data_IF_281331543187
#
_entry.id   IF_281331543187
#
_cell.length_a   1.000
_cell.length_b   1.000
_cell.length_c   1.000
_cell.angle_alpha   90.00
_cell.angle_beta   90.00
_cell.angle_gamma   90.00
#
_symmetry.space_group_name_H-M   'P 1'
#
loop_
_entity.id
_entity.type
_entity.pdbx_description
1 polymer ?
#
# COMPACT_ATOMS: atom_id res chain seq x y z
N UNK A 1 -6.92 11.50 -4.83
CA UNK A 1 -5.42 11.76 -5.35
C UNK A 1 -4.26 10.96 -4.81
N UNK A 2 -4.78 9.66 -4.12
CA UNK A 2 -3.96 9.36 -3.24
C UNK A 2 -3.43 8.03 -3.53
N UNK A 3 -4.09 7.44 -4.64
CA UNK A 3 -4.01 6.15 -5.00
C UNK A 3 -1.84 5.91 -4.99
N UNK A 4 -2.00 4.74 -4.28
CA UNK A 4 -0.26 4.91 -4.52
C UNK A 4 0.20 5.59 -3.30
N UNK A 5 -0.22 6.01 -2.67
CA UNK A 5 0.15 6.88 -1.64
C UNK A 5 0.68 5.42 -0.05
N UNK A 6 1.82 6.13 0.83
CA UNK A 6 2.08 5.02 1.41
C UNK A 6 1.52 4.93 2.99
N UNK A 7 0.70 4.23 3.39
CA UNK A 7 0.34 3.74 5.04
C UNK A 7 1.49 2.78 5.57
N UNK A 8 1.82 3.93 6.41
CA UNK A 8 3.24 3.66 7.55
C UNK A 8 2.82 3.35 8.77
N UNK A 9 3.27 2.38 9.25
CA UNK A 9 3.32 2.03 10.99
C UNK A 9 4.52 1.66 11.48
N UNK A 10 4.74 1.90 12.48
CA UNK A 10 6.04 1.78 13.26
C UNK A 10 7.21 1.85 11.79
N UNK A 11 7.06 2.87 11.31
CA UNK A 11 8.35 2.59 10.30
C UNK A 11 8.60 1.98 9.62
N UNK A 12 7.70 1.08 8.99
CA UNK A 12 7.44 0.27 7.99
C UNK A 12 5.92 0.17 7.11
N UNK A 13 6.53 -0.11 5.85
CA UNK A 13 5.17 0.36 4.41
C UNK A 13 4.15 -1.15 4.82
N UNK A 14 3.08 -0.79 5.71
CA UNK A 14 2.37 -1.80 5.53
C UNK A 14 0.91 -1.83 4.27
N UNK A 15 0.72 -0.88 3.95
CA UNK A 15 -0.30 -0.72 2.75
C UNK A 15 0.50 0.52 1.83
N UNK A 16 -0.27 0.15 0.91
CA UNK A 16 -0.48 1.44 -0.31
C UNK A 16 -1.83 1.77 -0.75
N UNK A 17 -1.94 3.05 -0.54
CA UNK A 17 -3.45 3.41 -0.67
C UNK A 17 -4.49 2.30 -2.60
N UNK A 18 -5.31 2.05 -2.43
CA UNK A 18 -5.55 1.65 -3.71
C UNK A 18 -6.90 2.44 -3.89
N UNK A 19 -8.00 2.75 -3.18
CA UNK A 19 -9.45 3.20 -3.69
C UNK A 19 -9.77 3.96 -2.68
N UNK A 20 -10.32 5.15 -2.65
CA UNK A 20 -10.93 6.10 -1.57
C UNK A 20 -12.58 6.54 -1.88
N UNK A 21 -13.17 6.69 -1.17
CA UNK A 21 -14.82 6.96 -1.34
C UNK A 21 -15.24 8.14 -0.73
N UNK A 22 -14.69 9.41 -1.53
CA UNK A 22 -15.35 10.79 -0.95
C UNK A 22 -14.08 11.12 -0.25
N UNK A 23 -13.61 12.28 0.23
CA UNK A 23 -12.89 12.54 1.55
C UNK A 23 -13.86 13.07 2.79
N UNK A 24 -13.18 12.85 3.99
CA UNK A 24 -13.80 12.65 4.91
C UNK A 24 -15.38 12.69 4.97
N UNK A 25 -16.13 11.43 4.68
CA UNK A 25 -17.42 10.99 4.18
C UNK A 25 -17.74 9.98 5.48
N UNK A 26 -16.71 9.30 6.55
CA UNK A 26 -16.66 8.68 6.82
C UNK A 26 -16.53 7.14 6.65
N UNK A 27 -16.44 7.17 5.37
CA UNK A 27 -15.91 5.50 4.63
C UNK A 27 -14.21 5.58 4.75
N UNK A 28 -14.09 4.35 5.46
CA UNK A 28 -12.59 3.91 5.54
C UNK A 28 -11.62 3.98 4.22
N UNK A 29 -10.18 4.58 3.57
CA UNK A 29 -9.51 4.30 2.77
C UNK A 29 -9.39 2.65 2.41
N UNK A 30 -9.03 2.30 1.27
CA UNK A 30 -8.73 1.08 1.04
C UNK A 30 -7.58 0.82 0.98
N UNK A 31 -6.51 -0.28 1.37
CA UNK A 31 -5.28 -0.63 0.79
C UNK A 31 -5.01 -1.91 0.41
N UNK A 32 -3.58 -1.90 -0.36
CA UNK A 32 -3.42 -2.72 -0.77
C UNK A 32 -2.39 -3.20 -0.01
N UNK A 33 -2.79 -4.80 0.74
CA UNK A 33 -1.61 -4.88 1.99
C UNK A 33 -0.81 -5.67 1.26
N UNK A 34 0.36 -4.64 1.47
CA UNK A 34 2.17 -5.07 1.14
C UNK A 34 2.33 -6.15 1.74
N UNK A 35 2.24 -7.00 2.94
CA UNK A 35 2.86 -8.28 3.13
C UNK A 35 2.47 -9.24 2.41
N UNK A 36 1.07 -9.10 1.92
CA UNK A 36 0.62 -10.17 0.85
C UNK A 36 1.13 -10.54 -0.06
N UNK A 37 2.20 -9.57 -0.77
CA UNK A 37 2.89 -9.50 -2.23
C UNK A 37 4.60 -9.55 -1.91
N UNK A 38 4.89 -9.61 -0.37
CA UNK A 38 6.38 -9.83 0.04
C UNK A 38 7.15 -10.20 -0.99
N UNK A 39 6.61 -11.65 -1.26
CA UNK A 39 7.43 -12.51 -2.13
C UNK A 39 7.71 -11.91 -3.39
N UNK A 40 6.66 -11.24 -4.05
CA UNK A 40 6.86 -10.75 -5.39
C UNK A 40 7.58 -9.71 -5.15
N UNK A 41 7.41 -8.75 -4.40
CA UNK A 41 8.12 -7.75 -4.35
C UNK A 41 9.87 -7.75 -4.23
N UNK A 42 9.90 -8.85 -3.58
CA UNK A 42 11.38 -9.35 -3.41
C UNK A 42 11.97 -10.03 -4.42
N UNK A 43 11.38 -10.85 -5.42
CA UNK A 43 11.21 -11.53 -6.53
C UNK A 43 11.87 -10.48 -7.56
N UNK A 44 11.24 -9.53 -7.63
CA UNK A 44 11.28 -7.89 -8.54
C UNK A 44 12.58 -7.46 -8.42
N UNK A 45 12.87 -7.18 -7.20
CA UNK A 45 14.04 -6.24 -6.60
C UNK A 45 15.17 -7.26 -6.87
N UNK A 46 15.25 -8.33 -6.75
CA UNK A 46 16.31 -9.54 -6.78
C UNK A 46 16.13 -9.71 -8.26
N UNK A 47 15.89 -9.56 -9.28
CA UNK A 47 15.91 -9.92 -10.82
C UNK A 47 15.74 -8.20 -11.11
N UNK A 48 16.25 -7.19 -10.98
CA UNK A 48 16.69 -6.30 -10.92
C UNK A 48 17.96 -5.78 -10.30
N UNK A 49 18.72 -6.95 -10.16
CA UNK A 49 20.15 -6.88 -9.55
C UNK A 49 21.23 -7.19 -10.47
#
# INVERSE_FOLDING_TARGET
GDSGGPFIVNNELVGVISHSIGCGEGVPDMYTRVYSYRNWIHKILDAEK
#
